data_IF_554919437483
#
_entry.id   IF_554919437483
#
_cell.length_a   1.000
_cell.length_b   1.000
_cell.length_c   1.000
_cell.angle_alpha   90.00
_cell.angle_beta   90.00
_cell.angle_gamma   90.00
#
_symmetry.space_group_name_H-M   'P 1'
#
loop_
_entity.id
_entity.type
_entity.pdbx_description
1 polymer ?
#
# COMPACT_ATOMS: atom_id res chain seq x y z
N UNK A 1 -15.42 56.00 37.82
CA UNK A 1 -13.59 56.44 37.70
C UNK A 1 -12.99 55.51 36.31
N UNK A 2 -12.61 56.17 35.19
CA UNK A 2 -12.71 55.14 33.89
C UNK A 2 -11.20 54.19 34.07
N UNK A 3 -10.93 53.45 33.83
CA UNK A 3 -10.02 52.37 33.60
C UNK A 3 -9.33 52.89 32.19
N UNK A 4 -8.38 53.28 32.02
CA UNK A 4 -7.84 53.61 30.41
C UNK A 4 -7.06 51.66 30.45
N UNK A 5 -7.08 51.98 28.39
CA UNK A 5 -6.64 51.07 27.62
C UNK A 5 -5.38 50.97 27.42
N UNK A 6 -4.52 49.83 28.01
CA UNK A 6 -2.83 50.42 27.52
C UNK A 6 -2.46 49.94 25.88
N UNK A 7 -1.85 50.44 24.96
CA UNK A 7 -1.57 49.95 23.95
C UNK A 7 -0.47 49.13 23.68
N UNK A 8 -1.14 47.94 22.85
CA UNK A 8 0.12 46.97 22.03
C UNK A 8 1.04 47.05 21.63
N UNK A 9 2.40 46.77 21.95
CA UNK A 9 3.84 47.13 21.54
C UNK A 9 3.84 46.18 19.79
N UNK A 10 4.54 47.51 19.02
CA UNK A 10 5.23 47.23 17.66
C UNK A 10 5.59 46.19 17.19
N UNK A 11 5.91 45.70 15.75
CA UNK A 11 6.25 44.45 15.10
C UNK A 11 8.02 45.13 14.92
N UNK A 12 8.84 44.74 15.13
CA UNK A 12 10.27 45.29 14.89
C UNK A 12 10.33 44.30 13.61
N UNK A 13 10.44 45.06 12.43
CA UNK A 13 10.76 44.40 11.20
C UNK A 13 12.37 44.12 10.99
N UNK A 14 12.76 42.34 10.45
CA UNK A 14 13.84 42.26 10.30
C UNK A 14 14.37 42.55 8.87
N UNK A 15 15.89 43.11 8.88
CA UNK A 15 16.62 43.46 7.85
C UNK A 15 17.04 42.42 7.45
N UNK A 16 17.43 42.13 6.14
CA UNK A 16 17.99 41.26 5.79
C UNK A 16 19.90 41.88 5.27
N UNK A 17 20.84 41.43 5.60
CA UNK A 17 22.21 41.35 5.28
C UNK A 17 23.01 40.54 4.47
N UNK A 18 23.74 41.33 3.92
CA UNK A 18 24.98 40.49 2.55
C UNK A 18 24.87 39.75 1.49
N UNK A 19 25.83 39.88 0.46
CA UNK A 19 26.23 40.10 -0.54
C UNK A 19 27.13 39.17 -0.90
N UNK A 20 26.60 38.15 -1.52
CA UNK A 20 27.70 37.18 -2.18
C UNK A 20 28.17 37.49 -3.29
N UNK A 21 29.49 37.74 -3.86
CA UNK A 21 29.89 38.18 -5.06
C UNK A 21 29.80 36.77 -6.29
N UNK A 22 29.17 36.58 -7.47
CA UNK A 22 29.92 35.50 -7.88
C UNK A 22 30.96 35.99 -8.75
N UNK A 23 32.23 35.30 -9.02
CA UNK A 23 33.23 35.28 -10.14
C UNK A 23 32.85 33.72 -10.99
N UNK A 24 32.43 34.37 -12.20
CA UNK A 24 32.64 33.13 -13.41
C UNK A 24 33.50 33.34 -14.66
N UNK A 25 34.21 32.39 -14.10
CA UNK A 25 35.66 32.16 -15.16
C UNK A 25 35.34 31.15 -15.79
N UNK A 26 35.77 31.66 -17.27
CA UNK A 26 35.31 31.36 -18.66
C UNK A 26 36.28 30.07 -18.76
N UNK A 27 35.51 29.00 -19.66
CA UNK A 27 36.40 27.75 -19.92
C UNK A 27 35.81 27.18 -20.99
N UNK A 28 35.64 27.91 -22.76
CA UNK A 28 34.96 27.01 -23.97
C UNK A 28 35.90 25.59 -23.68
N UNK A 29 35.44 24.77 -24.17
CA UNK A 29 35.68 23.31 -24.99
C UNK A 29 35.09 22.64 -25.75
N UNK A 30 35.53 22.39 -27.03
CA UNK A 30 35.35 22.64 -28.07
C UNK A 30 34.18 20.83 -28.24
N UNK A 31 33.31 20.91 -28.90
CA UNK A 31 32.50 19.75 -29.05
C UNK A 31 32.61 19.22 -30.78
N UNK A 32 33.80 18.41 -30.62
CA UNK A 32 33.76 17.69 -32.26
C UNK A 32 32.01 17.03 -32.76
N UNK A 33 32.04 17.30 -33.54
CA UNK A 33 30.99 16.43 -34.04
C UNK A 33 31.70 15.00 -35.07
N UNK A 34 30.83 13.57 -34.14
CA UNK A 34 31.34 12.42 -35.45
C UNK A 34 30.11 12.41 -35.68
N UNK A 35 29.85 12.05 -37.19
CA UNK A 35 28.82 11.85 -37.84
C UNK A 35 28.78 10.04 -38.00
N UNK A 36 27.31 9.38 -37.38
CA UNK A 36 27.02 8.16 -37.37
C UNK A 36 26.44 8.09 -38.84
N UNK A 37 27.15 6.49 -39.57
CA UNK A 37 26.34 6.07 -40.67
C UNK A 37 24.97 5.05 -40.25
N UNK A 38 24.27 4.19 -40.90
CA UNK A 38 23.27 3.45 -40.16
C UNK A 38 23.88 2.68 -40.83
N UNK A 39 24.12 1.32 -39.80
CA UNK A 39 24.26 0.01 -40.17
C UNK A 39 23.05 -0.74 -40.12
N UNK A 40 22.40 -1.25 -41.16
CA UNK A 40 21.66 -2.21 -41.17
C UNK A 40 21.85 -3.70 -41.11
N UNK A 41 21.33 -4.37 -40.03
CA UNK A 41 22.14 -5.72 -39.75
C UNK A 41 20.11 -5.98 -38.96
N UNK A 42 19.40 -6.90 -40.27
CA UNK A 42 18.83 -8.43 -39.60
C UNK A 42 18.95 -9.02 -38.32
N UNK A 43 18.25 -8.64 -37.26
CA UNK A 43 17.97 -9.28 -36.27
C UNK A 43 17.08 -10.99 -36.44
N UNK A 44 17.61 -11.89 -36.65
CA UNK A 44 17.34 -12.67 -36.74
C UNK A 44 16.55 -13.12 -35.29
N UNK A 45 15.31 -13.52 -35.40
CA UNK A 45 14.02 -13.98 -34.29
C UNK A 45 14.72 -15.40 -33.85
N UNK A 46 15.15 -15.43 -32.59
CA UNK A 46 15.61 -16.80 -31.84
C UNK A 46 14.25 -16.97 -31.33
N UNK A 47 13.76 -18.16 -30.91
CA UNK A 47 12.54 -18.77 -30.59
C UNK A 47 12.46 -18.62 -29.25
N UNK A 48 12.37 -17.87 -28.58
CA UNK A 48 11.45 -18.18 -27.18
C UNK A 48 10.72 -19.50 -26.72
N UNK A 49 10.83 -19.87 -26.32
CA UNK A 49 10.19 -20.70 -25.29
C UNK A 49 10.93 -22.12 -24.29
N UNK A 50 11.47 -22.01 -23.52
CA UNK A 50 12.58 -23.13 -22.80
C UNK A 50 10.97 -23.36 -22.16
N UNK A 51 10.58 -24.93 -22.45
CA UNK A 51 9.75 -25.68 -21.59
C UNK A 51 9.85 -25.70 -19.98
N UNK A 52 9.14 -24.81 -19.09
CA UNK A 52 9.26 -24.61 -17.97
C UNK A 52 9.40 -25.85 -17.01
N UNK A 53 10.41 -26.65 -16.53
CA UNK A 53 10.49 -27.38 -16.02
C UNK A 53 10.22 -27.76 -14.41
N UNK A 54 9.70 -26.11 -13.96
CA UNK A 54 8.82 -25.84 -12.95
C UNK A 54 7.47 -26.01 -12.90
N UNK A 55 6.99 -26.66 -12.62
CA UNK A 55 5.19 -26.99 -12.91
C UNK A 55 4.52 -25.65 -12.46
N UNK A 56 3.14 -26.02 -12.33
CA UNK A 56 2.68 -24.93 -12.20
C UNK A 56 2.80 -23.76 -11.31
N UNK A 57 3.06 -22.68 -11.17
CA UNK A 57 3.68 -22.02 -10.09
C UNK A 57 2.38 -20.65 -10.01
N UNK A 58 2.08 -20.17 -8.91
CA UNK A 58 1.02 -19.09 -9.21
C UNK A 58 2.31 -17.83 -8.30
N UNK A 59 1.64 -16.64 -8.75
CA UNK A 59 2.53 -15.85 -8.57
C UNK A 59 1.78 -15.22 -7.51
N UNK A 60 2.12 -14.29 -6.69
CA UNK A 60 1.35 -12.96 -6.30
C UNK A 60 2.72 -12.09 -5.73
N UNK A 61 2.09 -10.48 -5.94
CA UNK A 61 2.88 -9.67 -5.95
C UNK A 61 2.16 -8.52 -5.13
N UNK A 62 2.62 -8.12 -4.17
CA UNK A 62 2.88 -6.91 -3.01
C UNK A 62 3.63 -5.76 -2.91
N UNK A 63 2.53 -4.74 -2.99
CA UNK A 63 3.64 -3.18 -3.43
C UNK A 63 3.08 -2.20 -2.00
N UNK A 64 4.25 -2.07 -1.76
CA UNK A 64 3.77 -0.51 -0.77
C UNK A 64 4.28 0.44 -0.97
N UNK A 65 3.52 1.44 -1.53
CA UNK A 65 3.52 2.72 -2.01
C UNK A 65 3.72 3.76 -0.94
N UNK A 66 5.07 4.46 -0.95
CA UNK A 66 5.55 5.83 -0.68
C UNK A 66 4.92 7.15 -0.96
N UNK A 67 5.01 7.85 -0.20
CA UNK A 67 4.55 9.55 -1.38
C UNK A 67 5.62 9.86 -2.93
N UNK A 68 4.78 10.30 -3.69
CA UNK A 68 5.38 10.19 -4.97
C UNK A 68 6.99 10.84 -4.96
N UNK A 69 7.62 11.40 -3.89
CA UNK A 69 8.30 12.56 -3.75
C UNK A 69 9.64 11.16 -2.67
N UNK A 70 9.13 10.45 -2.08
CA UNK A 70 10.16 9.70 -1.11
C UNK A 70 10.09 8.06 -1.83
N UNK A 71 11.52 8.04 -1.58
CA UNK A 71 12.19 6.58 -2.05
C UNK A 71 11.93 5.43 -1.19
N UNK A 72 10.65 5.40 -1.26
CA UNK A 72 10.07 4.24 -0.10
C UNK A 72 8.83 3.27 -0.39
N UNK A 73 8.83 3.65 -1.30
CA UNK A 73 7.81 2.32 -2.28
C UNK A 73 8.97 0.86 -2.63
N UNK A 74 8.26 0.01 -1.90
CA UNK A 74 8.73 -1.94 -1.96
C UNK A 74 7.64 -2.95 -3.19
N UNK A 75 8.39 -3.42 -3.60
CA UNK A 75 7.61 -4.30 -4.30
C UNK A 75 8.12 -5.78 -3.74
N UNK A 76 7.34 -6.71 -2.91
CA UNK A 76 7.87 -7.81 -2.74
C UNK A 76 6.67 -9.11 -3.82
N UNK A 77 7.36 -10.18 -4.26
CA UNK A 77 6.88 -11.26 -5.28
C UNK A 77 7.21 -12.05 -4.69
N UNK A 78 6.16 -13.55 -4.07
CA UNK A 78 5.58 -14.53 -3.88
C UNK A 78 5.65 -15.73 -4.53
N UNK A 79 5.68 -16.74 -4.48
CA UNK A 79 5.83 -17.91 -5.50
C UNK A 79 5.31 -18.58 -4.73
N UNK A 80 3.87 -19.66 -5.06
CA UNK A 80 3.74 -21.13 -4.68
C UNK A 80 3.38 -22.15 -5.64
N UNK A 81 4.01 -22.35 -4.71
CA UNK A 81 4.33 -24.23 -5.49
C UNK A 81 3.22 -25.49 -5.20
N UNK A 82 2.17 -25.57 -5.97
CA UNK A 82 1.02 -26.12 -5.44
C UNK A 82 1.54 -27.46 -5.32
N UNK A 83 2.79 -28.46 -6.00
CA UNK A 83 3.38 -29.65 -6.12
C UNK A 83 4.04 -29.75 -4.44
N UNK A 84 4.37 -28.88 -3.80
CA UNK A 84 4.81 -28.65 -2.75
C UNK A 84 4.68 -28.52 -1.37
N UNK A 85 3.48 -27.80 -1.50
CA UNK A 85 3.00 -27.10 -0.74
C UNK A 85 3.71 -25.57 0.19
N UNK A 86 4.65 -25.00 -0.87
CA UNK A 86 5.51 -24.33 -0.43
C UNK A 86 5.52 -22.77 -0.79
N UNK A 87 5.58 -21.91 -0.29
CA UNK A 87 5.77 -20.36 -0.60
C UNK A 87 6.77 -20.07 -0.38
N UNK A 88 7.21 -19.30 -1.48
CA UNK A 88 8.52 -18.79 -1.42
C UNK A 88 8.63 -17.20 -1.76
N UNK A 89 9.26 -16.63 -0.70
CA UNK A 89 9.89 -15.02 -1.21
C UNK A 89 10.64 -14.81 -2.45
N UNK A 90 10.55 -14.75 -3.42
CA UNK A 90 11.50 -15.07 -4.58
C UNK A 90 12.25 -13.80 -4.65
N UNK A 91 11.34 -13.00 -4.76
CA UNK A 91 12.29 -11.17 -4.99
C UNK A 91 11.13 -10.30 -3.78
N UNK A 92 12.44 -9.02 -3.36
CA UNK A 92 12.21 -8.24 -2.82
C UNK A 92 13.10 -7.00 -3.36
N UNK A 93 12.37 -5.99 -3.73
CA UNK A 93 13.17 -4.74 -4.05
C UNK A 93 12.52 -3.54 -3.41
N UNK A 94 13.30 -2.98 -2.52
CA UNK A 94 13.12 -1.74 -1.25
C UNK A 94 13.74 -1.02 -2.40
N UNK A 95 12.95 0.43 -1.55
CA UNK A 95 13.69 1.75 -2.18
C UNK A 95 13.36 2.37 -3.39
N UNK A 96 12.56 1.82 -3.76
CA UNK A 96 12.24 2.38 -5.29
C UNK A 96 12.39 4.03 -6.01
N UNK A 97 13.21 4.42 -6.51
CA UNK A 97 13.62 5.51 -6.76
C UNK A 97 13.36 6.19 -8.07
N UNK A 98 13.13 7.49 -8.45
CA UNK A 98 12.80 7.82 -9.52
C UNK A 98 14.86 8.66 -10.12
N UNK A 99 14.67 8.32 -11.03
CA UNK A 99 16.00 8.76 -11.83
C UNK A 99 15.78 10.16 -12.55
N UNK A 100 16.91 10.25 -13.42
CA UNK A 100 16.45 11.25 -14.95
C UNK A 100 15.46 10.90 -15.52
N UNK A 101 15.87 9.58 -15.82
CA UNK A 101 14.63 9.13 -17.03
C UNK A 101 13.69 8.37 -16.43
N UNK A 102 13.20 7.70 -15.65
CA UNK A 102 12.52 6.93 -15.18
C UNK A 102 11.83 7.34 -14.43
N UNK A 103 10.73 7.45 -13.51
CA UNK A 103 9.64 7.12 -12.29
C UNK A 103 9.74 6.11 -11.86
N UNK A 104 9.64 6.91 -10.58
CA UNK A 104 9.88 5.22 -9.58
C UNK A 104 7.97 3.92 -10.15
N UNK A 105 7.33 4.78 -10.61
CA UNK A 105 6.34 4.39 -11.04
C UNK A 105 6.59 3.31 -11.70
N UNK A 106 7.32 3.78 -12.91
CA UNK A 106 7.80 3.59 -14.07
C UNK A 106 8.77 1.94 -13.69
N UNK A 107 9.35 2.48 -12.82
CA UNK A 107 10.37 1.00 -12.12
C UNK A 107 9.20 -0.08 -11.52
N UNK A 108 8.38 0.45 -10.82
CA UNK A 108 7.37 -0.68 -10.32
C UNK A 108 6.82 -1.10 -11.12
N UNK A 109 6.37 -0.88 -12.45
CA UNK A 109 5.26 -1.04 -13.29
C UNK A 109 6.55 -2.49 -14.35
N UNK A 110 7.72 -1.85 -14.42
CA UNK A 110 8.64 -3.11 -14.98
C UNK A 110 8.74 -3.96 -14.11
N UNK A 111 9.07 -3.86 -13.01
CA UNK A 111 9.11 -4.76 -12.16
C UNK A 111 8.37 -6.02 -11.96
N UNK A 112 6.96 -5.59 -11.92
CA UNK A 112 5.66 -6.29 -12.32
C UNK A 112 5.58 -7.30 -13.33
N UNK A 113 5.91 -6.27 -14.57
CA UNK A 113 5.71 -6.93 -15.78
C UNK A 113 6.75 -8.15 -15.99
N UNK A 114 8.29 -8.08 -15.28
CA UNK A 114 9.06 -8.70 -15.38
C UNK A 114 8.91 -10.23 -14.99
N UNK A 115 7.65 -10.65 -13.97
CA UNK A 115 7.06 -12.13 -13.57
C UNK A 115 6.29 -12.40 -14.39
N UNK A 116 5.64 -12.05 -15.69
CA UNK A 116 4.24 -12.40 -16.72
C UNK A 116 3.35 -12.59 -15.64
N UNK A 117 3.06 -14.29 -15.66
CA UNK A 117 1.77 -14.34 -15.72
C UNK A 117 1.69 -14.37 -13.81
N UNK A 118 0.67 -13.55 -13.15
CA UNK A 118 0.57 -12.60 -12.01
C UNK A 118 -1.12 -13.21 -11.69
N UNK A 119 -1.37 -13.76 -10.27
CA UNK A 119 -2.92 -14.17 -10.25
C UNK A 119 -2.84 -12.90 -9.79
N UNK A 120 -3.04 -12.37 -8.55
CA UNK A 120 -3.30 -11.46 -7.89
C UNK A 120 -1.80 -10.10 -7.33
N UNK A 121 -1.91 -8.84 -7.55
CA UNK A 121 -1.50 -8.34 -7.19
C UNK A 121 -2.09 -7.39 -6.06
N UNK A 122 -1.54 -6.48 -4.80
CA UNK A 122 -2.00 -6.51 -3.76
C UNK A 122 -0.92 -4.85 -3.22
N UNK A 123 -1.84 -3.72 -3.29
CA UNK A 123 -1.43 -3.08 -2.81
C UNK A 123 -1.94 -2.64 -1.40
N UNK A 124 -0.97 -1.92 -0.44
CA UNK A 124 -1.50 -1.59 0.75
C UNK A 124 -1.83 0.05 1.15
N UNK A 125 -2.45 0.66 -0.50
CA UNK A 125 -3.62 1.63 -0.51
C UNK A 125 -4.85 1.68 -1.17
N UNK A 126 -5.92 2.23 -1.16
CA UNK A 126 -6.84 2.43 -1.83
C UNK A 126 -6.37 2.15 -3.71
N UNK A 127 -7.02 1.86 -4.26
CA UNK A 127 -6.90 2.15 -5.70
C UNK A 127 -7.95 2.46 -6.45
N UNK A 128 -9.05 2.84 -5.82
CA UNK A 128 -10.78 3.21 -6.13
C UNK A 128 -10.65 4.87 -5.17
N UNK A 129 -11.33 5.44 -6.31
CA UNK A 129 -12.27 6.76 -5.39
C UNK A 129 -13.41 6.41 -4.46
N UNK A 130 -13.17 7.54 -3.28
CA UNK A 130 -14.31 6.74 -2.81
C UNK A 130 -15.99 6.94 -3.24
N UNK A 131 -16.82 6.10 -3.27
CA UNK A 131 -17.69 6.17 -4.60
C UNK A 131 -18.54 7.01 -4.72
N UNK A 132 -18.77 7.82 -3.44
CA UNK A 132 -19.64 9.44 -3.48
C UNK A 132 -18.90 10.12 -4.88
N UNK A 133 -17.32 9.89 -4.55
CA UNK A 133 -16.78 10.56 -6.02
C UNK A 133 -16.73 10.21 -7.81
N UNK A 134 -17.31 8.72 -7.74
CA UNK A 134 -17.43 8.07 -8.57
C UNK A 134 -18.38 7.98 -9.31
N UNK A 135 -19.90 8.05 -8.06
CA UNK A 135 -20.92 8.29 -8.07
C UNK A 135 -21.62 8.96 -7.48
N UNK A 136 -21.67 10.39 -8.13
CA UNK A 136 -22.61 11.97 -7.15
C UNK A 136 -23.74 11.43 -7.03
N UNK A 137 -23.81 11.92 -5.89
CA UNK A 137 -25.15 11.99 -5.41
C UNK A 137 -25.83 12.95 -5.92
N UNK A 138 -27.16 13.26 -6.95
CA UNK A 138 -27.99 13.99 -7.34
C UNK A 138 -28.54 15.27 -6.20
N UNK A 139 -28.21 14.90 -4.73
CA UNK A 139 -28.73 16.32 -4.46
C UNK A 139 -27.65 16.48 -3.07
N UNK A 140 -28.13 16.37 -1.69
CA UNK A 140 -27.63 16.73 -0.50
C UNK A 140 -27.03 15.60 0.03
N UNK A 141 -26.25 15.45 0.97
CA UNK A 141 -25.34 14.21 1.53
C UNK A 141 -26.45 13.65 2.11
N UNK A 142 -27.12 14.70 3.00
CA UNK A 142 -28.19 14.38 4.09
C UNK A 142 -29.38 13.63 3.69
N UNK A 143 -30.27 13.97 2.47
CA UNK A 143 -31.23 13.56 1.43
C UNK A 143 -31.47 12.67 0.93
N UNK A 144 -29.70 11.99 0.71
CA UNK A 144 -29.63 11.20 -0.30
C UNK A 144 -29.65 9.70 -0.10
N UNK A 145 -31.04 9.27 -0.60
CA UNK A 145 -31.76 7.75 -0.24
C UNK A 145 -31.30 7.20 -1.31
N UNK A 146 -30.88 7.63 -2.48
CA UNK A 146 -30.58 6.83 -3.99
C UNK A 146 -29.17 6.07 -4.02
N UNK A 147 -28.40 6.34 -3.11
CA UNK A 147 -27.35 5.54 -3.03
C UNK A 147 -27.21 4.89 -1.71
N UNK A 148 -26.81 3.68 -1.79
CA UNK A 148 -26.87 2.39 -1.23
C UNK A 148 -25.51 2.81 -0.48
N UNK A 149 -24.66 3.27 -0.72
CA UNK A 149 -23.48 3.47 0.14
C UNK A 149 -23.64 4.32 1.37
N UNK A 150 -23.91 5.85 0.47
CA UNK A 150 -24.74 6.96 1.84
C UNK A 150 -25.64 6.42 2.71
N UNK A 151 -26.45 5.84 2.12
CA UNK A 151 -27.74 4.78 3.24
C UNK A 151 -26.61 4.43 4.00
N UNK A 152 -26.25 3.27 3.78
CA UNK A 152 -25.34 2.16 4.40
C UNK A 152 -24.61 3.24 5.65
N UNK A 153 -23.21 4.02 5.33
CA UNK A 153 -23.26 4.72 5.90
C UNK A 153 -24.06 5.89 7.26
N UNK A 154 -25.09 6.17 6.74
CA UNK A 154 -25.93 7.07 7.76
C UNK A 154 -26.48 5.65 8.23
N UNK A 155 -27.41 4.38 7.94
CA UNK A 155 -27.60 3.47 8.95
C UNK A 155 -26.76 3.27 9.87
N UNK A 156 -25.48 2.85 10.10
CA UNK A 156 -24.33 2.29 10.08
C UNK A 156 -23.70 3.44 11.18
N UNK A 157 -23.84 4.92 11.31
CA UNK A 157 -23.80 6.08 12.10
C UNK A 157 -24.99 5.66 13.31
N UNK A 158 -26.02 5.38 12.43
CA UNK A 158 -27.03 5.83 14.15
C UNK A 158 -27.20 4.47 14.73
N UNK A 159 -26.59 3.67 14.05
CA UNK A 159 -26.46 2.24 14.62
C UNK A 159 -25.54 2.31 16.07
N UNK A 160 -24.38 3.28 15.38
CA UNK A 160 -23.00 3.88 16.40
C UNK A 160 -23.88 4.55 17.68
N UNK A 161 -24.58 5.44 16.94
CA UNK A 161 -25.21 6.97 17.83
C UNK A 161 -25.61 6.11 19.02
N UNK A 162 -26.67 5.04 19.29
CA UNK A 162 -26.77 4.30 20.04
C UNK A 162 -26.25 3.99 21.21
N UNK A 163 -25.03 3.33 20.56
CA UNK A 163 -24.08 3.00 21.83
C UNK A 163 -23.07 4.31 22.44
N UNK A 164 -22.59 5.23 21.05
CA UNK A 164 -21.60 6.25 21.44
C UNK A 164 -21.81 7.16 20.31
N UNK A 165 -22.22 7.93 20.67
CA UNK A 165 -22.32 9.01 19.76
C UNK A 165 -20.60 9.69 19.17
N UNK A 166 -20.19 9.76 18.25
CA UNK A 166 -18.85 10.16 17.29
C UNK A 166 -18.92 11.65 17.54
N UNK A 167 -17.70 12.09 17.84
CA UNK A 167 -17.88 13.54 17.72
C UNK A 167 -17.73 14.33 16.08
N UNK A 168 -17.85 13.09 15.17
CA UNK A 168 -17.94 14.01 13.91
C UNK A 168 -18.54 13.12 13.15
N UNK A 169 -19.69 13.52 12.06
CA UNK A 169 -19.74 13.09 11.04
C UNK A 169 -19.23 12.24 9.96
N UNK A 170 -19.49 11.32 9.17
CA UNK A 170 -19.05 11.01 8.20
C UNK A 170 -18.67 11.83 7.39
N UNK A 171 -17.60 11.22 6.23
CA UNK A 171 -17.31 12.26 5.01
C UNK A 171 -17.21 11.44 3.89
N UNK A 172 -18.88 11.38 3.18
CA UNK A 172 -18.93 10.21 2.02
C UNK A 172 -17.88 10.28 0.79
N UNK A 173 -17.74 11.98 0.40
CA UNK A 173 -16.61 12.34 -0.47
C UNK A 173 -14.92 12.07 0.01
N UNK A 174 -14.73 11.92 1.56
CA UNK A 174 -13.39 11.21 1.94
C UNK A 174 -13.44 9.69 2.54
N UNK A 175 -14.26 9.57 3.26
CA UNK A 175 -13.86 8.15 3.71
C UNK A 175 -14.71 7.14 2.77
N UNK A 176 -14.88 5.55 3.08
CA UNK A 176 -15.60 4.93 2.61
C UNK A 176 -16.14 4.28 3.58
N UNK A 177 -16.73 3.11 3.01
CA UNK A 177 -18.18 1.94 4.19
C UNK A 177 -16.66 1.23 4.70
N UNK A 178 -15.85 0.66 4.18
CA UNK A 178 -15.12 -0.23 5.04
C UNK A 178 -14.34 0.33 6.13
N UNK A 179 -13.69 1.72 5.63
CA UNK A 179 -13.01 2.14 6.91
C UNK A 179 -14.09 2.30 7.72
N UNK A 180 -15.36 2.62 8.09
CA UNK A 180 -15.96 2.66 9.12
C UNK A 180 -16.43 1.26 9.58
N UNK A 181 -16.26 0.73 8.99
CA UNK A 181 -16.71 -1.06 9.22
C UNK A 181 -15.51 -1.35 10.16
N UNK A 182 -14.02 -1.38 9.61
CA UNK A 182 -12.98 -1.87 10.15
C UNK A 182 -12.86 -1.20 11.50
N UNK A 183 -13.43 0.41 11.77
CA UNK A 183 -12.72 0.92 13.01
C UNK A 183 -14.22 0.38 14.42
N UNK A 184 -14.63 -0.47 14.04
CA UNK A 184 -15.86 -0.96 15.20
C UNK A 184 -16.64 -2.09 15.04
N UNK A 185 -16.64 -2.98 13.92
CA UNK A 185 -17.04 -4.52 13.91
C UNK A 185 -16.24 -5.40 14.60
N UNK A 186 -14.53 -5.18 13.87
CA UNK A 186 -13.56 -6.12 14.09
C UNK A 186 -13.42 -6.51 15.41
N UNK A 187 -12.53 -7.60 15.64
CA UNK A 187 -11.75 -7.75 17.02
C UNK A 187 -11.25 -6.34 17.94
N UNK A 188 -10.60 -5.96 16.94
CA UNK A 188 -9.67 -4.77 17.87
C UNK A 188 -10.13 -3.27 16.38
N UNK A 189 -10.10 -2.14 17.04
CA UNK A 189 -10.49 -0.92 16.31
C UNK A 189 -9.17 -0.82 15.53
N UNK A 190 -9.36 -0.80 13.92
CA UNK A 190 -8.49 -0.61 13.02
C UNK A 190 -9.02 0.92 12.91
N UNK A 191 -7.96 1.53 12.75
CA UNK A 191 -8.53 3.39 12.07
C UNK A 191 -7.50 3.32 10.23
N UNK A 192 -8.43 2.93 9.68
CA UNK A 192 -7.73 3.20 8.32
C UNK A 192 -7.76 4.58 8.23
N UNK A 193 -6.69 4.76 7.68
CA UNK A 193 -6.51 6.40 6.96
C UNK A 193 -8.04 6.78 5.44
N UNK A 194 -8.65 7.79 5.83
CA UNK A 194 -9.30 8.20 4.63
C UNK A 194 -8.92 8.12 3.21
N UNK A 195 -9.56 7.25 2.05
CA UNK A 195 -9.21 7.44 0.83
C UNK A 195 -8.71 8.20 0.20
N UNK A 196 -9.53 9.75 0.39
CA UNK A 196 -9.26 11.05 -0.05
C UNK A 196 -8.93 12.08 1.35
N UNK A 197 -8.09 11.47 1.80
CA UNK A 197 -7.81 12.31 3.34
C UNK A 197 -6.02 12.77 2.75
N UNK A 198 -5.26 13.67 3.51
CA UNK A 198 -4.28 14.43 3.09
C UNK A 198 -3.20 13.73 2.73
N UNK A 199 -3.00 12.42 4.10
CA UNK A 199 -2.13 11.95 2.99
C UNK A 199 -1.95 10.67 2.36
N UNK A 200 -3.59 9.85 2.52
CA UNK A 200 -3.77 8.79 1.84
C UNK A 200 -4.29 9.42 0.01
N UNK A 201 -4.34 10.46 -0.08
CA UNK A 201 -4.95 11.10 -1.42
C UNK A 201 -4.05 11.15 -2.50
N UNK A 202 -2.69 11.21 -2.28
CA UNK A 202 -1.91 11.12 -2.88
C UNK A 202 -0.93 9.98 -3.37
N UNK A 203 -1.59 9.09 -2.35
CA UNK A 203 -1.23 7.23 -2.77
C UNK A 203 -2.41 6.49 -3.74
N UNK A 204 -3.53 7.01 -3.26
CA UNK A 204 -4.33 6.63 -4.35
C UNK A 204 -4.39 7.14 -5.18
N UNK A 205 -3.72 8.20 -5.62
CA UNK A 205 -3.49 8.81 -6.88
C UNK A 205 -2.68 8.14 -7.56
N UNK A 206 -1.46 7.67 -7.39
CA UNK A 206 -0.33 6.62 -7.48
C UNK A 206 -1.03 5.43 -7.70
N UNK A 207 -1.72 4.74 -7.01
CA UNK A 207 -2.32 3.40 -6.75
C UNK A 207 -2.76 3.21 -8.47
N UNK A 208 -4.26 4.19 -8.69
CA UNK A 208 -4.78 4.41 -9.29
C UNK A 208 -4.11 4.58 -10.51
N UNK A 209 -3.11 5.54 -11.33
CA UNK A 209 -2.13 5.29 -12.19
C UNK A 209 -1.55 3.92 -12.68
N UNK A 210 -0.87 3.75 -11.69
CA UNK A 210 -0.51 1.96 -11.89
C UNK A 210 -1.17 0.97 -12.03
N UNK A 211 -2.28 0.99 -11.33
CA UNK A 211 -3.35 0.46 -11.72
C UNK A 211 -4.27 0.44 -13.26
N UNK A 212 -4.16 1.36 -13.77
CA UNK A 212 -4.57 1.83 -14.82
C UNK A 212 -3.47 1.01 -16.37
N UNK A 213 -2.15 1.14 -15.87
CA UNK A 213 -1.45 0.18 -17.13
C UNK A 213 -1.26 -1.40 -16.46
N UNK A 214 -1.59 -1.87 -15.63
CA UNK A 214 -1.20 -3.17 -14.76
C UNK A 214 -3.34 -3.96 -15.23
N UNK A 215 -2.66 -4.65 -16.64
CA UNK A 215 -4.15 -5.37 -16.91
C UNK A 215 -3.98 -6.84 -16.13
N UNK A 216 -4.14 -6.96 -14.66
CA UNK A 216 -4.33 -8.36 -14.17
C UNK A 216 -5.28 -7.68 -12.50
N UNK A 217 -5.63 -8.75 -12.23
CA UNK A 217 -6.57 -8.79 -10.90
C UNK A 217 -5.71 -7.73 -9.86
N UNK A 218 -6.55 -6.70 -9.57
CA UNK A 218 -5.99 -5.94 -7.82
C UNK A 218 -6.70 -6.00 -6.66
N UNK A 219 -6.26 -6.22 -5.82
CA UNK A 219 -6.70 -6.14 -4.41
C UNK A 219 -6.02 -4.93 -3.52
N UNK A 220 -6.69 -4.49 -2.50
CA UNK A 220 -6.55 -3.70 -1.56
C UNK A 220 -6.10 -4.29 0.06
N UNK A 221 -5.16 -4.21 0.46
CA UNK A 221 -4.95 -4.96 1.33
C UNK A 221 -4.61 -3.94 3.02
N UNK A 222 -5.45 -4.04 4.09
CA UNK A 222 -4.62 -3.48 4.86
C UNK A 222 -3.53 -3.87 6.26
N UNK A 223 -2.32 -3.90 5.48
CA UNK A 223 -1.09 -4.76 6.12
C UNK A 223 -1.54 -4.87 7.98
N UNK A 224 -1.81 -3.88 8.77
CA UNK A 224 -1.60 -4.06 10.05
C UNK A 224 -2.57 -5.09 9.94
N UNK A 225 -3.90 -5.14 9.69
CA UNK A 225 -4.88 -5.94 9.91
C UNK A 225 -4.53 -7.16 9.40
N UNK A 226 -3.98 -7.55 8.39
CA UNK A 226 -3.66 -9.14 7.95
C UNK A 226 -2.36 -8.94 8.82
N UNK A 227 -1.67 -8.73 9.36
CA UNK A 227 -0.63 -9.06 9.85
C UNK A 227 -1.31 -9.14 11.36
N UNK A 228 -2.29 -8.36 11.92
CA UNK A 228 -3.06 -9.29 13.09
C UNK A 228 -3.13 -10.46 13.30
N UNK A 229 -4.53 -10.84 12.41
CA UNK A 229 -4.78 -12.15 12.23
C UNK A 229 -3.34 -13.01 12.06
N UNK A 230 -2.59 -13.07 10.66
CA UNK A 230 -1.60 -13.99 10.86
C UNK A 230 -0.77 -13.91 12.54
N UNK A 231 -0.66 -12.65 12.87
CA UNK A 231 0.50 -13.20 13.81
C UNK A 231 -0.49 -13.53 15.02
N UNK A 232 -1.25 -13.29 15.46
CA UNK A 232 -2.49 -13.99 15.79
C UNK A 232 -2.56 -15.66 16.20
N UNK A 233 -2.68 -16.28 14.63
CA UNK A 233 -2.93 -17.60 14.40
C UNK A 233 -1.50 -18.27 14.46
N UNK A 234 -0.11 -17.88 14.44
CA UNK A 234 1.04 -17.80 14.61
C UNK A 234 0.94 -18.00 16.27
N UNK A 235 0.73 -17.84 17.05
CA UNK A 235 0.83 -17.28 18.68
C UNK A 235 1.89 -16.04 19.08
N UNK A 236 2.50 -15.13 18.37
CA UNK A 236 2.56 -13.82 18.20
C UNK A 236 2.12 -13.41 19.60
N UNK A 237 2.86 -12.57 20.39
CA UNK A 237 2.56 -11.59 21.38
C UNK A 237 1.78 -10.38 20.39
N UNK A 238 0.78 -9.90 21.28
CA UNK A 238 -0.08 -8.84 20.76
C UNK A 238 1.07 -7.27 20.55
N UNK A 239 1.67 -7.30 21.88
CA UNK A 239 2.58 -6.24 21.67
C UNK A 239 3.52 -6.05 20.22
N UNK A 240 4.23 -7.16 19.90
CA UNK A 240 5.02 -6.93 18.49
C UNK A 240 3.90 -6.57 17.37
N UNK A 241 2.38 -7.30 17.55
CA UNK A 241 1.80 -7.01 16.33
C UNK A 241 1.36 -5.34 16.16
N UNK A 242 0.71 -4.98 17.74
CA UNK A 242 0.55 -3.41 17.70
C UNK A 242 1.88 -2.70 17.22
N UNK A 243 3.28 -2.81 17.37
CA UNK A 243 4.17 -2.12 17.61
C UNK A 243 5.53 -2.36 16.39
N UNK A 244 4.96 -3.06 15.21
CA UNK A 244 5.65 -3.29 14.08
C UNK A 244 5.84 -1.93 13.14
N UNK A 245 5.11 -1.32 13.56
CA UNK A 245 5.13 0.16 12.78
C UNK A 245 5.87 1.54 13.40
N UNK A 246 6.46 1.15 14.97
CA UNK A 246 7.49 2.00 15.71
C UNK A 246 8.63 2.26 15.30
N UNK A 247 9.32 3.53 15.28
CA UNK A 247 10.27 3.72 14.97
C UNK A 247 11.25 3.01 15.92
N UNK A 248 11.26 2.87 17.35
CA UNK A 248 11.65 2.26 18.16
C UNK A 248 11.13 0.35 19.04
N UNK A 249 11.45 -0.28 18.75
CA UNK A 249 11.43 -1.65 18.79
C UNK A 249 10.49 -2.19 17.40
N UNK A 250 10.26 -1.51 16.49
CA UNK A 250 9.64 -1.98 15.35
C UNK A 250 10.09 -3.29 15.18
N UNK A 251 11.56 -2.82 14.68
CA UNK A 251 12.58 -3.93 14.33
C UNK A 251 12.16 -5.04 14.66
N UNK A 252 12.41 -5.01 16.30
CA UNK A 252 12.77 -6.39 17.06
C UNK A 252 10.57 -6.97 16.80
N UNK A 253 10.14 -6.29 16.94
CA UNK A 253 8.71 -6.71 16.24
C UNK A 253 8.59 -7.12 14.63
N UNK A 254 9.33 -7.14 13.98
CA UNK A 254 9.21 -7.49 12.81
C UNK A 254 10.06 -8.94 12.77
N UNK A 255 10.80 -8.43 13.36
CA UNK A 255 12.00 -9.74 13.82
C UNK A 255 11.23 -11.43 13.99
N UNK A 256 10.40 -10.62 15.02
CA UNK A 256 9.78 -11.94 16.27
C UNK A 256 8.99 -12.34 14.88
N UNK A 257 8.03 -11.44 14.65
CA UNK A 257 6.66 -11.81 13.39
C UNK A 257 7.44 -13.05 12.28
N UNK A 258 8.76 -12.51 11.46
CA UNK A 258 9.35 -13.40 10.50
C UNK A 258 9.89 -14.75 10.96
N UNK A 259 10.43 -14.46 12.50
CA UNK A 259 10.87 -16.14 12.69
C UNK A 259 9.66 -16.87 13.01
N UNK A 260 8.36 -16.26 13.46
CA UNK A 260 7.33 -16.82 13.62
C UNK A 260 6.47 -17.53 11.80
N UNK A 261 6.92 -16.87 11.19
CA UNK A 261 6.89 -17.40 10.26
C UNK A 261 7.19 -18.54 9.42
N UNK A 262 8.63 -17.97 9.47
CA UNK A 262 9.85 -19.42 9.30
C UNK A 262 9.23 -20.62 10.35
N UNK A 263 9.06 -20.38 11.31
CA UNK A 263 9.06 -21.81 12.39
C UNK A 263 7.81 -22.65 12.21
N UNK A 264 6.80 -21.77 11.92
CA UNK A 264 5.76 -22.45 11.58
C UNK A 264 5.70 -23.07 9.50
N UNK A 265 6.81 -22.67 9.03
CA UNK A 265 7.28 -22.72 7.50
C UNK A 265 6.02 -22.38 6.67
N UNK A 266 5.22 -21.35 7.30
CA UNK A 266 4.48 -20.19 6.20
C UNK A 266 4.95 -20.11 4.81
N UNK A 267 6.11 -19.20 5.13
CA UNK A 267 6.99 -18.85 3.68
C UNK A 267 8.48 -19.18 4.44
N UNK A 268 9.05 -19.39 3.01
CA UNK A 268 10.29 -19.75 3.08
C UNK A 268 10.84 -18.07 2.35
N UNK A 269 12.37 -17.28 3.29
CA UNK A 269 12.69 -16.28 3.31
C UNK A 269 13.84 -16.12 3.43
N UNK A 270 14.81 -15.50 2.33
CA UNK A 270 16.51 -15.63 2.31
C UNK A 270 16.85 -14.71 3.80
N UNK A 271 17.95 -15.44 4.53
CA UNK A 271 18.32 -14.19 5.46
C UNK A 271 18.58 -13.17 5.35
N UNK A 272 18.92 -12.35 3.71
CA UNK A 272 19.22 -11.70 3.43
C UNK A 272 17.84 -10.48 3.36
N UNK A 273 17.15 -10.96 2.98
CA UNK A 273 15.39 -10.67 2.85
C UNK A 273 14.56 -10.60 3.86
N UNK A 274 15.02 -11.27 5.33
CA UNK A 274 14.69 -11.26 6.73
C UNK A 274 14.90 -9.92 7.21
N UNK A 275 16.92 -9.48 7.25
CA UNK A 275 17.23 -8.34 7.49
C UNK A 275 16.79 -7.02 6.62
N UNK A 276 16.34 -7.12 5.38
CA UNK A 276 15.98 -5.93 4.61
C UNK A 276 14.40 -5.68 5.22
N UNK A 277 13.93 -6.78 5.33
CA UNK A 277 12.62 -6.69 5.90
C UNK A 277 12.76 -5.85 7.65
N UNK A 278 13.22 -6.30 8.32
CA UNK A 278 13.33 -5.89 9.87
C UNK A 278 13.42 -4.61 9.70
N UNK A 279 14.88 -4.20 8.66
CA UNK A 279 15.19 -2.90 8.50
C UNK A 279 14.16 -1.45 8.39
N UNK A 280 13.44 -2.33 7.10
CA UNK A 280 12.71 -1.59 6.27
C UNK A 280 11.29 -2.11 6.04
N UNK A 281 10.85 -1.13 6.74
CA UNK A 281 8.61 -1.22 7.24
C UNK A 281 7.48 -1.60 6.08
N UNK A 282 8.87 -0.98 5.06
CA UNK A 282 7.59 -0.83 3.33
C UNK A 282 8.02 -2.31 2.71
N UNK A 283 8.96 -2.36 3.09
CA UNK A 283 9.51 -3.87 2.21
C UNK A 283 8.68 -4.73 3.34
N UNK A 284 8.77 -4.64 4.60
CA UNK A 284 8.05 -5.86 5.50
C UNK A 284 6.43 -5.79 4.82
N UNK A 285 5.67 -4.25 4.84
CA UNK A 285 4.55 -4.35 4.47
C UNK A 285 4.27 -4.84 2.82
N UNK A 286 4.97 -4.96 1.93
CA UNK A 286 4.81 -5.39 0.69
C UNK A 286 4.81 -6.79 0.79
N UNK A 287 5.86 -7.47 1.79
CA UNK A 287 5.70 -8.97 2.08
C UNK A 287 4.26 -9.22 2.65
N UNK A 288 3.87 -8.61 3.26
CA UNK A 288 2.64 -8.85 4.17
C UNK A 288 1.62 -8.62 2.99
N UNK A 289 1.20 -7.88 2.48
CA UNK A 289 0.54 -7.87 1.40
C UNK A 289 0.74 -8.91 0.08
N UNK A 290 1.85 -9.30 -0.40
CA UNK A 290 1.76 -10.19 -1.04
C UNK A 290 1.42 -11.64 -0.49
N UNK A 291 1.71 -11.63 0.75
CA UNK A 291 1.55 -12.91 1.56
C UNK A 291 -0.34 -12.77 1.79
N UNK A 292 -1.07 -12.06 1.93
CA UNK A 292 -2.30 -11.83 1.56
C UNK A 292 -2.71 -12.14 0.54
N UNK A 293 -2.29 -11.64 -0.62
CA UNK A 293 -2.88 -11.63 -1.84
C UNK A 293 -2.94 -13.58 -1.92
N UNK A 294 -1.93 -14.10 -1.70
CA UNK A 294 -2.27 -15.46 -1.74
C UNK A 294 -3.10 -16.17 -0.57
N UNK A 295 -3.06 -15.50 0.58
CA UNK A 295 -4.36 -16.19 1.00
C UNK A 295 -5.71 -15.91 0.50
N UNK A 296 -5.98 -15.14 -0.05
CA UNK A 296 -6.86 -14.42 -0.67
C UNK A 296 -7.11 -15.57 -1.97
N UNK A 297 -6.22 -15.69 -2.93
CA UNK A 297 -6.05 -16.48 -3.52
C UNK A 297 -7.16 -18.55 -3.08
N UNK A 298 -6.30 -18.74 -1.86
CA UNK A 298 -6.44 -19.88 -1.39
C UNK A 298 -8.01 -19.73 -0.36
N UNK A 299 -8.69 -18.19 -0.63
CA UNK A 299 -10.04 -18.61 0.08
C UNK A 299 -10.07 -18.21 1.47
N UNK A 300 -8.98 -17.40 2.10
CA UNK A 300 -8.52 -17.49 4.02
C UNK A 300 -9.11 -16.13 3.95
N UNK A 301 -9.57 -15.27 3.37
CA UNK A 301 -10.09 -14.20 3.82
C UNK A 301 -11.15 -13.45 3.98
N UNK A 302 -11.31 -12.38 4.78
CA UNK A 302 -12.90 -12.25 4.83
C UNK A 302 -13.67 -12.38 3.82
N UNK A 303 -15.35 -12.35 3.33
CA UNK A 303 -15.81 -11.66 3.03
C UNK A 303 -16.60 -10.81 2.74
N UNK A 304 -17.13 -10.23 2.24
CA UNK A 304 -17.83 -8.54 2.69
C UNK A 304 -19.07 -9.21 3.57
N UNK A 305 -19.18 -8.02 4.99
CA UNK A 305 -20.26 -8.28 5.61
C UNK A 305 -21.69 -8.58 5.14
N UNK A 306 -22.35 -9.19 5.53
CA UNK A 306 -24.10 -9.25 5.08
C UNK A 306 -24.71 -7.67 4.95
N UNK A 307 -25.56 -7.28 4.04
CA UNK A 307 -25.47 -5.87 3.91
C UNK A 307 -24.47 -4.81 3.58
N UNK A 308 -23.45 -4.99 2.87
CA UNK A 308 -22.33 -4.36 2.92
C UNK A 308 -22.70 -3.70 1.17
N UNK A 309 -22.45 -2.64 0.85
CA UNK A 309 -23.06 -1.72 -0.37
C UNK A 309 -21.84 -3.22 -1.53
N UNK A 310 -22.59 -3.31 -2.18
CA UNK A 310 -21.76 -4.55 -3.29
C UNK A 310 -21.18 -3.25 -3.89
N UNK A 311 -21.35 -2.49 -4.35
CA UNK A 311 -20.72 -1.04 -5.55
C UNK A 311 -19.57 -0.07 -4.87
N UNK A 312 -19.42 -0.85 -3.46
CA UNK A 312 -18.16 -0.63 -2.36
C UNK A 312 -16.89 -1.46 -2.87
N UNK A 313 -15.73 -0.47 -2.59
CA UNK A 313 -14.34 -1.66 -2.65
C UNK A 313 -13.79 -2.32 -1.29
N UNK A 314 -14.05 -3.56 -1.15
CA UNK A 314 -13.42 -4.16 0.24
C UNK A 314 -12.04 -4.26 0.55
N UNK A 315 -11.82 -4.07 1.42
CA UNK A 315 -9.58 -4.65 1.74
C UNK A 315 -9.72 -6.01 2.13
N UNK A 316 -9.11 -6.31 1.53
CA UNK A 316 -9.25 -8.10 1.49
C UNK A 316 -8.03 -8.21 2.56
N UNK A 317 -8.31 -9.26 3.83
CA UNK A 317 -7.83 -9.36 5.00
C UNK A 317 -8.17 -10.48 5.46
N UNK A 318 -7.12 -11.70 6.17
CA UNK A 318 -7.56 -13.13 6.51
C UNK A 318 -8.32 -13.31 6.91
N UNK A 319 -8.91 -14.71 7.67
CA UNK A 319 -9.86 -14.89 8.42
C UNK A 319 -9.35 -15.01 9.72
N UNK A 320 -10.12 -15.09 10.69
CA UNK A 320 -9.67 -14.72 11.85
C UNK A 320 -9.08 -15.88 12.54
N UNK A 321 -8.85 -16.68 12.28
CA UNK A 321 -8.49 -18.60 12.44
C UNK A 321 -8.36 -19.20 11.31
N UNK A 322 -6.91 -18.72 10.59
CA UNK A 322 -5.93 -19.56 9.53
C UNK A 322 -5.55 -21.32 10.13
N UNK A 323 -6.00 -21.86 9.50
CA UNK A 323 -5.45 -23.44 9.52
C UNK A 323 -4.02 -23.31 8.69
N UNK A 324 -3.26 -23.23 9.10
CA UNK A 324 -1.93 -23.59 8.57
C UNK A 324 -1.47 -25.11 7.86
N UNK A 325 -2.13 -25.85 8.25
CA UNK A 325 -2.73 -27.08 7.48
C UNK A 325 -2.71 -27.57 6.12
N UNK A 326 -3.68 -26.33 5.94
CA UNK A 326 -4.65 -26.68 4.93
C UNK A 326 -3.96 -26.44 3.24
N UNK A 327 -2.62 -26.44 3.40
CA UNK A 327 -2.57 -25.49 1.74
C UNK A 327 -0.93 -26.16 2.19
#
# INVERSE_FOLDING_TARGET
MPKSRVPSHGRKARKPSVKSKAVKKKTSKKVAKKTAKPRSSLIKATPLASENHAGDVHRFVGVSLGGGKMDKACVSVIEYYPKHNKVFLSRLVEKIKSDEVHSADFKIHEIIEQYGSIDLLAFDVPFQLPNTLRNPCCGEIETCNHQPHIKWMWDYTRKLHKKKKPRKLFTPYTQRCVEMYLSTEIEEPFHLQHAMGANMAPLLARAMFLKQKLNMKVIEVFPKLSLWRIGRSLHVMKSHLLFHKHAIGGDESRRAILHALSTHNIAFVYDQDVKLMIENNHAFESFICALTAFLSFKGLTEPRPEGFPSNEDWVEFPVSSIKWNSF
#
